data_IF_651766422619
#
_entry.id   IF_651766422619
#
_cell.length_a   1.000
_cell.length_b   1.000
_cell.length_c   1.000
_cell.angle_alpha   90.00
_cell.angle_beta   90.00
_cell.angle_gamma   90.00
#
_symmetry.space_group_name_H-M   'P 1'
#
loop_
_entity.id
_entity.type
_entity.pdbx_description
1 polymer ?
#
# COMPACT_ATOMS: atom_id res chain seq x y z
N UNK A 1 0.49 7.94 -5.16
CA UNK A 1 1.88 8.39 -4.86
C UNK A 1 2.24 9.40 -6.05
N UNK A 2 1.78 9.01 -7.29
CA UNK A 2 2.19 9.56 -8.96
C UNK A 2 2.15 10.63 -8.59
N UNK A 3 0.69 11.82 -7.94
CA UNK A 3 0.59 12.99 -7.81
C UNK A 3 1.61 13.55 -6.96
N UNK A 4 1.80 12.86 -5.52
CA UNK A 4 2.98 13.21 -4.92
C UNK A 4 4.41 13.93 -5.44
N UNK A 5 4.62 13.14 -6.27
CA UNK A 5 5.89 12.69 -6.99
C UNK A 5 6.32 14.04 -7.87
N UNK A 6 5.11 13.68 -8.77
CA UNK A 6 5.04 14.86 -9.86
C UNK A 6 4.32 16.40 -9.44
N UNK A 7 3.17 16.49 -8.45
CA UNK A 7 2.97 17.54 -8.12
C UNK A 7 3.08 18.28 -6.61
N UNK A 8 4.05 17.65 -5.78
CA UNK A 8 4.12 17.76 -5.12
C UNK A 8 2.91 17.57 -3.87
N UNK A 9 1.71 17.07 -4.02
CA UNK A 9 0.89 16.89 -3.53
C UNK A 9 1.36 16.14 -2.13
N UNK A 10 0.51 16.89 -1.00
CA UNK A 10 1.05 16.66 0.67
C UNK A 10 -0.04 15.21 0.63
N UNK A 11 0.98 14.19 1.29
CA UNK A 11 0.19 12.58 1.43
C UNK A 11 0.85 12.50 3.28
N UNK A 12 -0.54 12.25 3.99
CA UNK A 12 -0.57 11.80 5.24
C UNK A 12 -1.34 10.67 5.16
N UNK A 13 -0.29 9.55 5.54
CA UNK A 13 -1.00 8.33 6.01
C UNK A 13 -0.99 7.87 7.07
N UNK A 14 -2.53 7.65 7.69
CA UNK A 14 -2.97 6.95 8.88
C UNK A 14 -3.02 5.50 8.43
N UNK A 15 -2.37 4.73 9.89
CA UNK A 15 -2.64 3.24 9.88
C UNK A 15 -3.20 3.26 11.23
N UNK A 16 -3.97 2.21 10.86
CA UNK A 16 -5.45 2.52 12.03
C UNK A 16 -5.45 0.76 11.92
N UNK A 17 -4.73 0.09 13.28
CA UNK A 17 -4.59 -1.04 14.31
C UNK A 17 -3.93 -1.80 13.03
N UNK A 18 -2.91 -1.49 12.39
CA UNK A 18 -1.92 -1.72 11.47
C UNK A 18 -0.90 -1.29 11.87
N UNK A 19 0.50 -2.02 11.84
CA UNK A 19 1.62 -1.65 12.23
C UNK A 19 2.23 -0.90 10.81
N UNK A 20 3.07 -0.23 10.49
CA UNK A 20 3.34 1.20 9.51
C UNK A 20 4.39 -0.29 8.62
N UNK A 21 4.86 -0.82 9.04
CA UNK A 21 5.85 -1.99 9.03
C UNK A 21 5.11 -2.93 7.93
N UNK A 22 3.84 -3.16 8.10
CA UNK A 22 3.42 -4.56 7.94
C UNK A 22 2.83 -3.95 6.80
N UNK A 23 2.38 -2.90 6.50
CA UNK A 23 2.14 -2.06 5.07
C UNK A 23 3.26 -2.03 4.17
N UNK A 24 4.55 -1.61 4.81
CA UNK A 24 5.73 -0.92 3.91
C UNK A 24 5.95 -2.24 3.42
N UNK A 25 6.06 -3.57 3.97
CA UNK A 25 6.32 -4.88 3.37
C UNK A 25 5.82 -5.71 2.53
N UNK A 26 4.43 -5.08 3.04
CA UNK A 26 3.05 -6.44 2.23
C UNK A 26 2.86 -7.36 3.09
N UNK A 27 3.36 -7.46 4.49
CA UNK A 27 3.85 -8.99 5.04
C UNK A 27 2.14 -9.50 5.39
N UNK A 28 2.23 -10.89 6.15
CA UNK A 28 0.84 -11.57 6.57
C UNK A 28 -0.37 -11.01 5.94
N UNK A 29 -1.64 -11.01 7.03
CA UNK A 29 -2.61 -11.15 6.39
C UNK A 29 -2.68 -9.83 5.91
N UNK A 30 -2.36 -8.49 5.58
CA UNK A 30 -2.04 -7.70 5.00
C UNK A 30 -1.73 -7.68 2.82
N UNK A 31 -0.50 -8.58 3.14
CA UNK A 31 -0.12 -9.28 2.20
C UNK A 31 -0.74 -10.02 0.94
N UNK A 32 -1.47 -10.92 2.03
CA UNK A 32 -2.68 -12.06 1.44
C UNK A 32 -3.55 -10.98 0.95
N UNK A 33 -4.22 -10.33 1.95
CA UNK A 33 -5.34 -9.49 1.39
C UNK A 33 -5.30 -8.84 0.18
N UNK A 34 -4.12 -7.69 -0.52
CA UNK A 34 -3.63 -7.77 -1.54
C UNK A 34 -3.64 -8.52 -2.15
N UNK A 35 -2.98 -9.53 -2.58
CA UNK A 35 -3.07 -10.72 -3.72
C UNK A 35 -4.37 -10.87 -3.98
N UNK A 36 -5.32 -11.37 -2.94
CA UNK A 36 -6.90 -11.79 -2.82
C UNK A 36 -7.63 -10.35 -3.85
N UNK A 37 -7.28 -9.69 -3.56
CA UNK A 37 -8.13 -8.37 -4.06
C UNK A 37 -7.53 -8.38 -5.58
N UNK A 38 -6.08 -8.47 -5.91
CA UNK A 38 -5.74 -8.20 -7.32
C UNK A 38 -6.58 -9.51 -8.19
N UNK A 39 -6.62 -10.57 -7.57
CA UNK A 39 -6.58 -11.90 -8.06
C UNK A 39 -8.40 -11.50 -8.18
N UNK A 40 -9.46 -10.90 -7.49
CA UNK A 40 -10.48 -10.95 -7.30
C UNK A 40 -11.07 -9.57 -8.47
N UNK A 41 -10.36 -8.50 -8.68
CA UNK A 41 -10.60 -7.26 -9.82
C UNK A 41 -10.01 -7.83 -11.31
N UNK A 42 -8.99 -8.25 -11.42
CA UNK A 42 -8.40 -8.80 -12.83
C UNK A 42 -8.55 -10.51 -12.44
N UNK A 43 -8.66 -10.49 -13.93
CA UNK A 43 -8.71 -12.45 -14.36
C UNK A 43 -7.65 -12.54 -15.26
N UNK A 44 -7.07 -11.68 -16.19
CA UNK A 44 -5.44 -11.62 -16.87
C UNK A 44 -4.42 -11.55 -15.52
N UNK A 45 -3.28 -12.83 -16.00
CA UNK A 45 -2.41 -12.74 -15.27
C UNK A 45 -1.54 -11.49 -15.47
N UNK A 46 -1.18 -11.40 -16.74
CA UNK A 46 -0.39 -10.12 -16.64
C UNK A 46 -1.01 -8.95 -15.93
N UNK A 47 -2.27 -8.54 -16.37
CA UNK A 47 -2.65 -7.26 -15.44
C UNK A 47 -2.97 -7.97 -13.90
N UNK A 48 -2.86 -8.84 -13.34
CA UNK A 48 -2.28 -9.04 -11.82
C UNK A 48 -1.13 -8.99 -11.46
N UNK A 49 -0.29 -8.70 -12.35
CA UNK A 49 1.05 -8.44 -12.11
C UNK A 49 1.38 -7.63 -11.93
N UNK A 50 1.00 -6.74 -13.22
CA UNK A 50 1.61 -4.88 -13.08
C UNK A 50 0.40 -4.23 -11.96
N UNK A 51 -0.32 -4.61 -11.93
CA UNK A 51 -1.08 -3.84 -10.69
C UNK A 51 -1.28 -3.84 -9.31
N UNK A 52 -0.56 -5.86 -9.05
CA UNK A 52 0.06 -5.89 -7.55
C UNK A 52 1.83 -5.06 -7.68
N UNK A 53 2.18 -5.08 -8.40
CA UNK A 53 3.63 -4.02 -8.75
C UNK A 53 3.12 -2.65 -8.65
N UNK A 54 2.74 -2.58 -8.89
CA UNK A 54 2.18 -0.36 -9.14
C UNK A 54 1.54 -0.56 -7.54
N UNK A 55 0.69 -1.27 -6.86
CA UNK A 55 -0.11 -1.45 -5.59
C UNK A 55 1.45 -1.35 -4.60
N UNK A 56 1.82 -2.54 -4.39
CA UNK A 56 3.48 -2.62 -3.60
C UNK A 56 3.99 -1.15 -3.28
N UNK A 57 4.46 -0.83 -4.88
CA UNK A 57 5.04 0.69 -4.89
C UNK A 57 4.54 1.48 -3.81
N UNK A 58 3.29 1.96 -4.15
CA UNK A 58 2.68 2.93 -3.74
C UNK A 58 2.45 2.91 -2.18
N UNK A 59 2.28 1.17 -1.82
CA UNK A 59 2.15 1.17 -0.33
C UNK A 59 2.98 1.62 0.43
N UNK A 60 4.45 1.09 -0.36
CA UNK A 60 5.79 0.87 0.60
C UNK A 60 6.04 2.71 0.33
N UNK A 61 5.91 3.42 -0.97
CA UNK A 61 6.15 5.07 -0.78
C UNK A 61 5.37 5.34 0.22
N UNK A 62 4.08 5.27 0.43
CA UNK A 62 3.23 5.63 1.33
C UNK A 62 3.62 5.39 3.19
N UNK A 63 4.06 4.13 2.99
CA UNK A 63 4.33 3.51 4.64
C UNK A 63 6.13 4.28 5.11
N UNK A 64 6.93 4.67 3.67
CA UNK A 64 7.79 5.65 4.16
C UNK A 64 7.54 6.66 4.55
N UNK A 65 6.68 7.50 4.37
CA UNK A 65 6.24 8.45 4.89
C UNK A 65 6.13 8.87 6.58
N UNK A 66 6.30 9.90 7.22
CA UNK A 66 5.61 10.53 8.55
C UNK A 66 4.52 9.97 8.50
N UNK A 67 3.78 9.12 9.66
CA UNK A 67 1.92 9.32 9.25
C UNK A 67 1.91 9.36 10.92
N UNK A 68 0.23 9.09 11.27
CA UNK A 68 -0.54 8.86 12.21
C UNK A 68 -0.11 7.40 12.49
N UNK A 69 -0.17 6.57 13.22
CA UNK A 69 -0.35 5.29 13.85
C UNK A 69 -1.24 5.38 15.64
N UNK A 70 -2.38 4.93 15.12
CA UNK A 70 -3.30 4.90 15.76
C UNK A 70 -3.35 4.37 17.48
N UNK A 71 -2.42 3.31 17.13
CA UNK A 71 -2.09 2.45 18.18
C UNK A 71 -1.03 3.01 18.87
N UNK A 72 -0.45 4.60 18.85
CA UNK A 72 0.32 4.79 19.62
C UNK A 72 -0.37 6.44 20.64
N UNK A 73 -1.61 5.82 20.64
CA UNK A 73 -2.64 6.71 21.45
C UNK A 73 -3.43 6.20 22.18
#
# INVERSE_FOLDING_TARGET
MECQTTYGQVVLPVFYNVDPSVVRKQKGDFGEALKVTATKKYSDNRQKEVILSEWRNALTAAANLSGWDANSY
#
